data_IF_730755803752
#
_entry.id   IF_730755803752
#
_cell.length_a   1.000
_cell.length_b   1.000
_cell.length_c   1.000
_cell.angle_alpha   90.00
_cell.angle_beta   90.00
_cell.angle_gamma   90.00
#
_symmetry.space_group_name_H-M   'P 1'
#
loop_
_entity.id
_entity.type
_entity.pdbx_description
1 polymer ?
#
# COMPACT_ATOMS: atom_id res chain seq x y z
N UNK A 1 -44.46 29.28 49.97
CA UNK A 1 -43.22 30.00 50.01
C UNK A 1 -41.72 30.04 48.82
N UNK A 2 -42.29 30.54 47.76
CA UNK A 2 -41.37 30.44 46.34
C UNK A 2 -40.21 31.20 46.61
N UNK A 3 -39.29 31.21 46.75
CA UNK A 3 -37.68 31.38 46.46
C UNK A 3 -37.78 31.83 44.57
N UNK A 4 -37.58 33.47 44.77
CA UNK A 4 -37.53 33.96 43.25
C UNK A 4 -35.99 34.10 43.54
N UNK A 5 -34.98 33.41 42.79
CA UNK A 5 -33.96 33.72 42.67
C UNK A 5 -33.66 34.69 41.40
N UNK A 6 -33.58 35.97 41.71
CA UNK A 6 -33.23 36.79 40.93
C UNK A 6 -31.90 36.50 40.82
N UNK A 7 -31.55 35.71 39.42
CA UNK A 7 -30.11 35.59 39.04
C UNK A 7 -29.71 37.23 38.23
N UNK A 8 -28.94 38.06 38.51
CA UNK A 8 -28.32 39.03 38.07
C UNK A 8 -27.98 38.91 36.41
N UNK A 9 -29.04 39.81 35.78
CA UNK A 9 -28.92 39.85 34.14
C UNK A 9 -27.42 39.33 33.73
N UNK A 10 -25.99 39.71 34.46
CA UNK A 10 -24.85 39.80 34.13
C UNK A 10 -24.54 38.18 34.35
N UNK A 11 -25.14 37.59 34.99
CA UNK A 11 -24.75 36.65 35.42
C UNK A 11 -25.35 35.16 33.93
N UNK A 12 -26.55 35.69 33.56
CA UNK A 12 -26.95 34.93 32.46
C UNK A 12 -26.29 35.19 31.32
N UNK A 13 -25.70 36.48 30.86
CA UNK A 13 -24.81 36.79 29.76
C UNK A 13 -23.91 36.36 29.97
N UNK A 14 -22.83 36.22 31.21
CA UNK A 14 -21.71 35.39 31.06
C UNK A 14 -21.89 33.84 31.01
N UNK A 15 -23.29 33.42 31.59
CA UNK A 15 -23.14 31.83 31.50
C UNK A 15 -23.31 31.90 29.57
N UNK A 16 -23.99 32.41 28.86
CA UNK A 16 -24.57 32.30 27.55
C UNK A 16 -23.28 32.26 26.84
N UNK A 17 -22.47 33.50 26.92
CA UNK A 17 -21.20 33.63 26.25
C UNK A 17 -20.31 32.80 26.82
N UNK A 18 -20.16 31.96 27.85
CA UNK A 18 -19.26 30.97 27.92
C UNK A 18 -19.64 29.43 27.62
N UNK A 19 -21.23 29.41 27.03
CA UNK A 19 -21.60 28.15 26.32
C UNK A 19 -21.29 28.29 24.92
N UNK A 20 -21.39 29.75 24.84
CA UNK A 20 -21.09 30.04 22.75
C UNK A 20 -19.40 29.71 22.86
N UNK A 21 -18.79 30.41 23.66
CA UNK A 21 -17.33 29.99 23.83
C UNK A 21 -16.71 28.66 23.61
N UNK A 22 -17.67 27.88 24.19
CA UNK A 22 -17.54 26.39 24.45
C UNK A 22 -17.48 25.57 23.32
N UNK A 23 -18.85 26.14 22.94
CA UNK A 23 -19.39 25.47 21.26
C UNK A 23 -18.61 26.01 20.28
N UNK A 24 -17.98 27.08 20.12
CA UNK A 24 -16.71 27.30 19.37
C UNK A 24 -15.24 26.26 19.26
N UNK A 25 -14.96 26.23 20.28
CA UNK A 25 -13.90 25.36 20.80
C UNK A 25 -14.20 23.58 20.27
N UNK A 26 -15.37 23.50 20.66
CA UNK A 26 -15.50 22.20 20.15
C UNK A 26 -15.50 22.05 18.55
N UNK A 27 -16.30 23.05 17.72
CA UNK A 27 -16.68 23.02 16.58
C UNK A 27 -14.93 22.99 16.05
N UNK A 28 -13.95 24.26 16.14
CA UNK A 28 -13.13 24.17 16.12
C UNK A 28 -12.35 22.73 15.89
N UNK A 29 -12.45 22.22 17.05
CA UNK A 29 -11.51 20.92 17.30
C UNK A 29 -11.83 19.74 16.25
N UNK A 30 -13.67 19.84 16.19
CA UNK A 30 -13.99 18.75 15.24
C UNK A 30 -13.43 19.05 14.23
N UNK A 31 -13.45 20.38 13.40
CA UNK A 31 -12.70 20.98 12.11
C UNK A 31 -11.10 20.46 12.12
N UNK A 32 -10.53 20.83 13.35
CA UNK A 32 -9.44 20.16 13.03
C UNK A 32 -9.05 18.88 13.21
N UNK A 33 -10.14 18.00 14.19
CA UNK A 33 -9.63 16.50 13.93
C UNK A 33 -10.32 15.68 12.69
N UNK A 34 -11.22 17.04 11.65
CA UNK A 34 -11.80 16.27 10.10
C UNK A 34 -10.68 16.63 9.47
N UNK A 35 -9.99 17.41 9.59
CA UNK A 35 -8.67 17.67 8.55
C UNK A 35 -7.75 16.78 8.79
N UNK A 36 -7.13 16.21 9.82
CA UNK A 36 -6.66 15.07 10.48
C UNK A 36 -6.85 14.10 9.85
N UNK A 37 -7.87 13.95 10.11
CA UNK A 37 -8.90 12.50 9.64
C UNK A 37 -8.70 12.25 8.08
N UNK A 38 -9.33 13.79 7.22
CA UNK A 38 -9.05 14.04 5.63
C UNK A 38 -7.99 13.49 5.11
N UNK A 39 -6.91 14.54 5.81
CA UNK A 39 -5.20 14.07 5.48
C UNK A 39 -4.83 12.69 5.67
N UNK A 40 -5.09 12.53 6.49
CA UNK A 40 -4.93 10.39 7.04
C UNK A 40 -5.87 9.85 5.70
N UNK A 41 -6.92 10.66 4.89
CA UNK A 41 -7.45 9.80 3.70
C UNK A 41 -6.74 10.20 2.26
N UNK A 42 -5.87 10.86 2.26
CA UNK A 42 -5.23 11.03 1.19
C UNK A 42 -4.56 9.43 1.42
N UNK A 43 -4.35 8.42 1.01
CA UNK A 43 -3.68 7.19 0.71
C UNK A 43 -2.17 7.99 0.13
N UNK A 44 -1.33 8.11 1.44
CA UNK A 44 0.37 8.43 0.93
C UNK A 44 0.14 7.34 -0.10
N UNK A 45 0.28 7.59 -1.28
CA UNK A 45 0.74 6.07 -2.35
C UNK A 45 1.78 5.30 -1.62
N UNK A 46 1.22 4.73 -1.01
CA UNK A 46 1.91 3.51 -0.21
C UNK A 46 2.48 2.55 -1.13
N UNK A 47 3.34 2.41 -1.53
CA UNK A 47 4.28 1.85 -3.07
C UNK A 47 3.75 1.92 -4.21
N UNK A 48 4.61 1.42 -5.03
CA UNK A 48 4.22 2.35 -6.39
C UNK A 48 3.06 2.69 -7.08
N UNK A 49 3.12 3.50 -8.36
CA UNK A 49 1.82 3.51 -8.76
C UNK A 49 1.28 2.93 -9.73
N UNK A 50 -0.30 2.07 -9.37
CA UNK A 50 -0.92 1.18 -10.14
C UNK A 50 -0.83 2.06 -11.73
N UNK A 51 -0.50 0.52 -12.63
CA UNK A 51 -0.02 0.70 -13.56
C UNK A 51 1.39 1.30 -14.60
N UNK A 52 1.74 1.18 -13.08
CA UNK A 52 3.46 1.61 -13.75
C UNK A 52 3.95 0.56 -13.95
N UNK A 53 5.49 0.48 -14.43
CA UNK A 53 6.10 -0.27 -14.92
C UNK A 53 6.83 -0.72 -13.21
N UNK A 54 6.79 -2.10 -13.19
CA UNK A 54 7.40 -2.13 -11.61
C UNK A 54 9.15 -1.87 -11.66
N UNK A 55 10.04 -1.86 -10.99
CA UNK A 55 11.31 -1.89 -10.93
C UNK A 55 11.99 -2.88 -10.35
N UNK A 56 12.96 -3.36 -11.28
CA UNK A 56 13.72 -4.70 -10.94
C UNK A 56 14.51 -4.81 -9.48
N UNK A 57 14.50 -5.18 -8.41
CA UNK A 57 15.14 -5.11 -7.20
C UNK A 57 15.98 -6.42 -7.23
N UNK A 58 17.04 -6.13 -7.17
CA UNK A 58 17.79 -7.27 -6.41
C UNK A 58 18.36 -7.48 -5.18
N UNK A 59 18.45 -8.50 -4.99
CA UNK A 59 18.33 -9.15 -3.07
C UNK A 59 18.80 -10.39 -3.46
N UNK A 60 19.73 -11.19 -1.81
CA UNK A 60 20.61 -11.74 -1.76
C UNK A 60 19.39 -13.02 -0.93
N UNK A 61 19.46 -14.13 -0.58
CA UNK A 61 18.98 -14.74 -0.18
C UNK A 61 19.76 -15.17 1.35
N UNK A 62 19.20 -15.50 2.58
CA UNK A 62 19.67 -15.45 3.65
C UNK A 62 20.57 -17.00 3.63
N UNK A 63 21.65 -16.70 4.11
CA UNK A 63 22.93 -17.74 3.88
C UNK A 63 23.77 -17.82 2.46
N UNK A 64 23.45 -16.66 1.61
CA UNK A 64 23.99 -17.14 0.23
C UNK A 64 24.31 -15.50 -0.34
N UNK A 65 25.83 -15.60 -0.48
CA UNK A 65 26.07 -14.43 -1.30
C UNK A 65 26.09 -14.18 -2.42
N UNK A 66 25.23 -15.26 -3.26
CA UNK A 66 24.99 -14.96 -5.11
C UNK A 66 23.52 -13.71 -5.03
N UNK A 67 23.71 -12.95 -5.56
CA UNK A 67 22.79 -11.86 -5.63
C UNK A 67 21.95 -12.25 -6.97
N UNK A 68 20.48 -12.53 -6.74
CA UNK A 68 20.05 -13.27 -7.35
C UNK A 68 18.66 -11.51 -7.93
N UNK A 69 18.26 -11.65 -8.97
CA UNK A 69 17.29 -10.29 -9.40
C UNK A 69 15.64 -10.74 -9.89
N UNK A 70 15.01 -10.29 -8.93
CA UNK A 70 13.64 -10.03 -9.77
C UNK A 70 13.22 -9.20 -10.58
N UNK A 71 13.16 -9.58 -12.03
CA UNK A 71 13.23 -9.15 -13.23
C UNK A 71 11.31 -8.64 -13.82
N UNK A 72 10.78 -7.38 -13.30
CA UNK A 72 9.68 -7.55 -13.79
C UNK A 72 9.14 -7.55 -15.49
N UNK A 73 7.99 -8.36 -15.67
CA UNK A 73 8.08 -8.23 -17.42
C UNK A 73 8.82 -9.61 -18.22
N UNK A 74 9.50 -10.55 -17.12
CA UNK A 74 9.76 -11.85 -17.72
C UNK A 74 8.91 -12.99 -18.46
N UNK A 75 7.42 -12.07 -18.15
CA UNK A 75 6.29 -13.39 -18.06
C UNK A 75 5.59 -13.61 -16.93
N UNK A 76 6.48 -14.08 -15.99
CA UNK A 76 6.23 -14.05 -14.89
C UNK A 76 5.36 -13.38 -13.63
N UNK A 77 4.65 -14.01 -13.37
CA UNK A 77 3.73 -12.33 -12.67
C UNK A 77 4.40 -12.70 -11.17
N UNK A 78 4.65 -11.71 -10.15
CA UNK A 78 4.92 -11.62 -9.22
C UNK A 78 4.26 -10.93 -8.38
N UNK A 79 3.94 -11.26 -6.44
CA UNK A 79 3.73 -10.71 -5.41
C UNK A 79 4.41 -10.36 -4.35
N UNK A 80 4.87 -9.73 -4.47
CA UNK A 80 6.31 -8.63 -3.40
C UNK A 80 5.63 -8.42 -2.77
N UNK A 81 6.14 -9.12 -0.81
CA UNK A 81 6.03 -8.28 0.35
C UNK A 81 6.71 -7.48 0.92
N UNK A 82 6.92 -6.19 1.32
CA UNK A 82 7.91 -5.85 1.87
C UNK A 82 7.67 -5.74 3.35
N UNK A 83 8.61 -6.66 3.88
CA UNK A 83 7.86 -6.34 5.67
C UNK A 83 9.45 -6.28 6.66
N UNK A 84 9.09 -5.95 7.58
CA UNK A 84 10.53 -6.20 8.92
C UNK A 84 9.87 -7.18 10.12
N UNK A 85 11.03 -8.09 10.14
CA UNK A 85 10.94 -9.08 10.85
C UNK A 85 10.01 -8.33 12.74
N UNK A 86 10.29 -7.19 13.00
CA UNK A 86 9.89 -6.66 14.37
C UNK A 86 8.79 -6.02 14.65
N UNK A 87 8.28 -6.09 13.03
CA UNK A 87 6.36 -5.89 13.38
C UNK A 87 5.33 -6.54 13.33
N UNK A 88 4.78 -7.05 14.57
CA UNK A 88 3.69 -7.91 14.34
C UNK A 88 2.84 -7.61 13.31
N UNK A 89 2.71 -6.69 12.88
CA UNK A 89 1.17 -7.20 11.53
C UNK A 89 2.40 -7.49 10.55
N UNK A 90 3.83 -7.79 10.30
CA UNK A 90 4.29 -8.49 8.93
C UNK A 90 4.18 -9.83 9.62
N UNK A 91 4.51 -10.62 10.85
CA UNK A 91 4.37 -11.67 11.17
C UNK A 91 2.80 -12.58 10.18
N UNK A 92 2.35 -11.40 10.70
CA UNK A 92 0.47 -11.86 10.37
C UNK A 92 0.29 -11.87 8.85
N UNK A 93 0.55 -11.05 8.06
CA UNK A 93 1.19 -11.26 6.95
C UNK A 93 1.71 -12.58 6.15
N UNK A 94 2.84 -12.80 6.84
CA UNK A 94 3.67 -14.04 6.59
C UNK A 94 2.82 -14.93 6.41
N UNK A 95 2.36 -15.19 7.68
CA UNK A 95 0.95 -16.04 8.07
C UNK A 95 0.35 -16.45 7.18
N UNK A 96 -0.02 -15.61 6.67
CA UNK A 96 -1.46 -15.61 6.09
C UNK A 96 -0.84 -15.96 4.29
N UNK A 97 0.30 -15.50 4.00
CA UNK A 97 0.87 -15.42 2.56
C UNK A 97 1.13 -17.17 2.36
N UNK A 98 2.04 -17.47 3.78
CA UNK A 98 2.38 -19.03 3.46
C UNK A 98 1.32 -19.99 4.05
N UNK A 99 0.06 -19.64 4.42
CA UNK A 99 -1.05 -20.38 4.15
C UNK A 99 -1.71 -20.80 2.65
N UNK A 100 -1.91 -19.11 2.16
CA UNK A 100 -2.35 -19.45 1.22
C UNK A 100 -1.66 -20.27 -0.14
N UNK A 101 0.12 -20.00 0.51
CA UNK A 101 1.03 -20.33 -0.34
C UNK A 101 0.50 -22.22 -0.66
N UNK A 102 0.37 -22.20 0.79
CA UNK A 102 0.01 -24.25 1.01
C UNK A 102 -1.30 -24.65 0.44
N UNK A 103 -1.89 -24.16 0.23
CA UNK A 103 -3.46 -23.99 -0.04
C UNK A 103 -3.50 -24.00 -1.76
N UNK A 104 -2.34 -23.50 -2.45
CA UNK A 104 -1.93 -23.17 -3.50
C UNK A 104 -2.69 -22.06 -4.58
N UNK A 105 -2.90 -21.45 -3.49
CA UNK A 105 -3.83 -19.78 -4.02
C UNK A 105 -2.43 -19.22 -4.67
N UNK A 106 -1.15 -18.93 -4.05
CA UNK A 106 -0.10 -18.30 -5.45
C UNK A 106 0.41 -19.45 -6.24
N UNK A 107 -0.14 -20.32 -6.83
CA UNK A 107 0.34 -21.02 -7.49
C UNK A 107 0.31 -20.37 -9.05
N UNK A 108 1.73 -20.39 -9.81
CA UNK A 108 1.95 -19.66 -11.01
C UNK A 108 2.44 -18.42 -10.58
N UNK A 109 2.31 -18.10 -9.11
CA UNK A 109 2.88 -16.20 -8.59
C UNK A 109 4.32 -16.82 -8.23
N UNK A 110 5.43 -15.88 -8.63
CA UNK A 110 6.77 -15.53 -7.67
C UNK A 110 5.88 -14.84 -6.93
N UNK A 111 6.29 -15.48 -5.43
CA UNK A 111 6.27 -14.88 -3.79
C UNK A 111 7.45 -14.57 -3.61
N UNK A 112 7.85 -12.66 -3.02
CA UNK A 112 9.37 -12.92 -2.79
C UNK A 112 8.63 -11.99 -1.45
N UNK A 113 9.40 -12.32 -0.11
CA UNK A 113 9.65 -11.00 0.93
C UNK A 113 10.55 -10.89 0.99
N UNK A 114 10.62 -9.37 0.75
CA UNK A 114 11.96 -8.91 0.98
C UNK A 114 11.75 -7.83 2.67
N UNK A 115 12.70 -8.41 3.05
CA UNK A 115 12.92 -7.67 4.70
C UNK A 115 13.84 -6.11 4.47
N UNK A 116 13.13 -5.22 4.84
CA UNK A 116 13.37 -3.96 4.89
C UNK A 116 14.77 -3.44 5.55
N UNK A 117 14.84 -3.66 7.06
CA UNK A 117 15.99 -3.56 7.68
C UNK A 117 17.18 -4.77 7.52
N UNK A 118 18.20 -4.18 6.84
CA UNK A 118 19.51 -5.40 6.90
C UNK A 118 19.71 -6.04 8.33
N UNK A 119 19.27 -5.25 9.48
CA UNK A 119 20.29 -6.19 10.68
C UNK A 119 19.16 -6.71 11.31
N UNK A 120 18.11 -6.60 11.10
CA UNK A 120 16.63 -7.33 11.67
C UNK A 120 16.89 -8.82 10.60
N UNK A 121 17.44 -8.73 9.80
CA UNK A 121 17.82 -10.36 8.34
C UNK A 121 18.54 -10.91 9.33
N UNK A 122 19.24 -10.83 9.87
CA UNK A 122 19.97 -11.69 10.77
C UNK A 122 18.97 -12.41 11.96
N UNK A 123 18.52 -11.94 12.69
CA UNK A 123 17.34 -12.14 13.77
C UNK A 123 16.29 -12.63 13.31
N UNK A 124 15.82 -12.92 11.91
CA UNK A 124 14.43 -13.58 11.49
C UNK A 124 13.86 -14.52 12.69
N UNK A 125 13.04 -14.07 12.53
CA UNK A 125 11.68 -15.02 13.69
C UNK A 125 11.70 -16.12 13.08
N UNK A 126 10.95 -17.49 13.77
CA UNK A 126 10.98 -18.36 13.56
C UNK A 126 9.78 -18.78 12.12
N UNK A 127 8.83 -17.52 12.18
CA UNK A 127 7.65 -17.44 11.33
C UNK A 127 8.14 -17.15 10.39
N UNK A 128 9.18 -16.52 10.14
CA UNK A 128 10.00 -16.01 8.68
C UNK A 128 10.92 -16.83 8.10
N UNK A 129 11.63 -17.99 8.98
CA UNK A 129 12.48 -19.32 8.86
C UNK A 129 11.54 -20.32 8.17
N UNK A 130 10.39 -20.45 8.61
CA UNK A 130 9.62 -21.91 8.47
C UNK A 130 8.64 -21.79 6.99
N UNK A 131 8.61 -20.84 6.51
CA UNK A 131 8.05 -20.78 5.09
C UNK A 131 8.29 -21.37 4.06
N UNK A 132 7.64 -21.99 3.67
CA UNK A 132 8.04 -22.25 1.63
C UNK A 132 8.04 -21.19 0.68
N UNK A 133 7.90 -19.84 1.39
CA UNK A 133 8.07 -18.57 0.53
C UNK A 133 9.66 -18.16 0.35
N UNK A 134 9.89 -17.28 -1.10
CA UNK A 134 11.01 -17.06 -1.18
C UNK A 134 11.44 -15.91 -0.17
N UNK A 135 12.35 -15.25 0.84
CA UNK A 135 12.88 -14.47 1.41
C UNK A 135 14.20 -13.85 0.71
N UNK A 136 14.20 -12.77 0.84
CA UNK A 136 15.29 -11.70 0.34
C UNK A 136 15.70 -10.59 1.14
N UNK A 137 16.94 -9.87 1.05
CA UNK A 137 17.01 -9.01 1.73
C UNK A 137 17.71 -8.35 -0.03
N UNK A 138 17.14 -6.88 0.12
CA UNK A 138 17.47 -5.92 -0.65
C UNK A 138 19.03 -5.66 -1.22
N UNK A 139 19.73 -5.72 -1.69
CA UNK A 139 20.88 -6.03 -2.25
C UNK A 139 21.71 -4.66 -1.99
N UNK A 140 20.78 -3.60 -2.52
CA UNK A 140 20.92 -2.31 -2.67
C UNK A 140 19.71 -1.41 -1.80
N UNK A 141 19.82 -0.32 -0.98
CA UNK A 141 18.89 0.69 -0.97
C UNK A 141 17.85 1.07 -1.93
N UNK A 142 18.20 1.22 -3.23
CA UNK A 142 17.71 1.68 -4.17
C UNK A 142 16.54 0.80 -4.37
N UNK A 143 16.52 -0.24 -4.58
CA UNK A 143 15.14 -1.34 -4.89
C UNK A 143 13.83 -0.66 -3.46
N UNK A 144 13.83 -0.52 -2.71
CA UNK A 144 12.90 -0.38 -1.72
C UNK A 144 12.63 1.61 -1.90
N UNK A 145 13.49 2.28 -2.03
CA UNK A 145 12.89 3.55 -3.16
C UNK A 145 12.20 3.93 -4.23
N UNK A 146 12.72 2.94 -5.10
CA UNK A 146 11.50 2.40 -6.04
C UNK A 146 10.69 2.01 -6.15
N UNK A 147 10.58 0.98 -4.91
CA UNK A 147 9.18 1.07 -4.42
C UNK A 147 8.03 1.79 -3.65
N UNK A 148 8.75 2.49 -2.83
CA UNK A 148 8.41 3.77 -2.04
C UNK A 148 7.76 3.20 -1.02
N UNK A 149 8.80 2.21 -0.44
CA UNK A 149 8.29 1.50 0.85
C UNK A 149 8.41 2.49 1.91
N UNK A 150 7.54 2.91 2.56
CA UNK A 150 7.69 4.45 3.50
C UNK A 150 7.03 3.26 4.72
N UNK A 151 6.24 2.27 4.79
CA UNK A 151 5.25 1.48 5.92
C UNK A 151 5.79 -0.22 5.57
N UNK A 152 6.03 -0.39 6.61
CA UNK A 152 5.81 -1.93 6.38
C UNK A 152 4.30 -2.67 7.49
N UNK A 153 3.48 -3.65 6.68
CA UNK A 153 3.72 -4.49 5.63
C UNK A 153 3.41 -4.05 4.12
N UNK A 154 3.76 -3.88 3.18
CA UNK A 154 3.45 -3.17 2.12
C UNK A 154 3.50 -4.91 0.95
N UNK A 155 2.64 -4.73 0.28
CA UNK A 155 2.12 -5.81 -0.78
C UNK A 155 1.98 -4.96 -1.92
N UNK A 156 3.01 -5.64 -3.10
CA UNK A 156 2.92 -5.38 -4.48
C UNK A 156 2.14 -6.29 -5.34
N UNK A 157 1.52 -6.39 -5.98
CA UNK A 157 1.27 -7.35 -7.26
C UNK A 157 1.20 -6.87 -8.40
N UNK A 158 2.21 -7.28 -9.24
CA UNK A 158 3.04 -7.68 -10.80
C UNK A 158 2.44 -8.66 -11.11
N UNK A 159 1.92 -7.87 -12.59
CA UNK A 159 1.43 -8.88 -14.08
C UNK A 159 2.52 -9.49 -14.63
N UNK A 160 2.61 -10.21 -15.23
CA UNK A 160 3.38 -11.27 -16.57
C UNK A 160 4.02 -10.04 -17.27
N UNK A 161 3.44 -8.96 -17.62
CA UNK A 161 3.92 -7.45 -18.55
C UNK A 161 5.16 -6.55 -17.55
N UNK A 162 4.88 -7.53 -16.12
CA UNK A 162 5.72 -6.12 -15.06
C UNK A 162 4.95 -4.94 -14.63
N UNK A 163 3.58 -4.62 -15.08
CA UNK A 163 3.12 -3.74 -14.44
C UNK A 163 2.27 -4.13 -12.82
N UNK A 164 2.65 -3.02 -12.47
CA UNK A 164 1.78 -2.58 -10.54
C UNK A 164 0.31 -2.94 -11.08
N UNK A 165 -0.31 -4.16 -10.65
CA UNK A 165 -1.75 -4.36 -10.72
C UNK A 165 -2.65 -3.96 -8.84
N UNK A 166 -2.06 -4.02 -8.28
CA UNK A 166 -2.04 -3.22 -6.60
C UNK A 166 -0.68 -3.27 -5.72
N UNK A 167 -0.79 -2.15 -5.03
CA UNK A 167 0.19 -1.96 -4.33
C UNK A 167 -1.07 -1.29 -3.07
N UNK A 168 -0.20 -2.02 -1.33
CA UNK A 168 -1.09 -1.29 -0.38
C UNK A 168 -0.71 -2.12 1.00
N UNK A 169 -1.05 -1.44 2.16
CA UNK A 169 -0.77 -2.21 3.01
C UNK A 169 -1.80 -3.57 3.13
N UNK A 170 -1.71 -4.61 3.73
CA UNK A 170 -2.49 -5.56 4.15
C UNK A 170 -2.43 -6.43 4.94
N UNK A 171 -3.58 -6.96 5.88
CA UNK A 171 -4.05 -7.38 7.17
C UNK A 171 -4.81 -8.35 6.96
N UNK A 172 -5.12 -8.64 5.76
CA UNK A 172 -6.41 -9.67 5.81
C UNK A 172 -6.26 -11.05 4.68
N UNK A 173 -6.42 -12.32 4.83
CA UNK A 173 -5.80 -12.80 3.49
C UNK A 173 -6.65 -12.78 2.53
N UNK A 174 -8.90 -12.11 3.03
CA UNK A 174 -8.70 -11.94 1.68
C UNK A 174 -8.18 -10.91 0.83
N UNK A 175 -7.50 -9.74 1.61
CA UNK A 175 -6.89 -9.06 0.73
C UNK A 175 -5.24 -9.77 0.02
N UNK A 176 -4.86 -10.84 0.34
CA UNK A 176 -4.00 -11.25 0.16
C UNK A 176 -4.29 -12.36 -1.25
N UNK A 177 -5.88 -12.58 -1.54
CA UNK A 177 -6.24 -13.26 -2.69
C UNK A 177 -6.19 -12.19 -3.64
N UNK A 178 -6.88 -11.06 -3.41
CA UNK A 178 -7.23 -10.17 -3.93
C UNK A 178 -6.11 -9.41 -5.35
N UNK A 179 -4.47 -9.26 -4.36
CA UNK A 179 -3.34 -9.05 -4.72
C UNK A 179 -2.76 -10.14 -5.83
N UNK A 180 -3.20 -11.52 -5.38
CA UNK A 180 -2.63 -12.74 -6.43
C UNK A 180 -3.33 -12.79 -7.15
N UNK A 181 -4.96 -12.28 -7.28
CA UNK A 181 -5.71 -12.58 -8.68
C UNK A 181 -5.34 -11.64 -9.35
N UNK A 182 -5.19 -10.02 -8.75
CA UNK A 182 -5.06 -8.90 -9.50
C UNK A 182 -3.70 -9.47 -10.17
N UNK A 183 -2.46 -9.83 -9.85
CA UNK A 183 -1.23 -10.43 -10.47
C UNK A 183 -1.92 -11.27 -11.94
N UNK A 184 -2.97 -12.18 -11.88
CA UNK A 184 -3.03 -13.20 -13.10
C UNK A 184 -4.58 -12.75 -13.54
N UNK A 185 -4.60 -11.10 -13.68
CA UNK A 185 -5.72 -10.36 -14.44
C UNK A 185 -4.88 -9.93 -16.35
N UNK A 186 -5.63 -10.52 -16.87
CA UNK A 186 -4.79 -9.64 -18.29
C UNK A 186 -4.65 -8.72 -18.52
N UNK A 187 -3.73 -8.04 -19.12
CA UNK A 187 -3.78 -6.81 -19.55
C UNK A 187 -5.04 -6.58 -19.68
N UNK A 188 -5.86 -4.97 -19.81
CA UNK A 188 -6.72 -4.58 -19.72
C UNK A 188 -5.90 -4.43 -21.34
N UNK A 189 -7.17 -5.02 -22.70
CA UNK A 189 -6.96 -4.98 -24.05
C UNK A 189 -7.14 -2.82 -24.08
N UNK A 190 -5.95 -2.80 -24.03
CA UNK A 190 -6.18 -0.90 -24.90
C UNK A 190 -6.18 -1.41 -26.45
N UNK A 191 -7.87 -1.03 -26.68
CA UNK A 191 -8.04 -0.77 -27.77
C UNK A 191 -7.30 0.70 -28.39
N UNK A 192 -6.15 0.14 -28.78
CA UNK A 192 -5.41 1.82 -29.60
C UNK A 192 -6.57 1.77 -30.56
N UNK A 193 -7.55 2.45 -30.66
CA UNK A 193 -8.66 2.82 -31.54
C UNK A 193 -7.37 4.06 -32.47
N UNK A 194 -6.97 3.32 -33.50
CA UNK A 194 -6.26 4.09 -34.60
C UNK A 194 -7.25 4.72 -34.67
N UNK A 195 -7.05 6.20 -34.34
CA UNK A 195 -7.61 7.38 -35.18
C UNK A 195 -7.18 7.16 -36.55
N UNK A 196 -8.26 7.01 -37.61
CA UNK A 196 -7.83 7.14 -38.82
C UNK A 196 -7.98 8.74 -39.02
N UNK A 197 -6.05 8.69 -39.70
CA UNK A 197 -6.39 10.35 -40.14
C UNK A 197 -6.75 10.28 -41.18
N UNK A 198 -7.89 11.17 -40.88
CA UNK A 198 -9.09 11.38 -41.78
C UNK A 198 -8.25 12.71 -42.44
N UNK A 199 -7.72 12.18 -43.49
CA UNK A 199 -7.90 13.11 -45.19
C UNK A 199 -7.71 14.58 -44.90
N UNK A 200 -6.62 15.12 -44.20
CA UNK A 200 -6.37 16.84 -44.83
C UNK A 200 -6.22 16.72 -46.26
N UNK A 201 -7.16 16.38 -47.20
CA UNK A 201 -7.25 16.82 -48.32
C UNK A 201 -7.71 18.55 -48.94
N UNK A 202 -6.75 19.02 -49.10
CA UNK A 202 -7.19 20.67 -49.36
C UNK A 202 -7.73 20.78 -51.03
N UNK A 203 -9.05 21.29 -51.12
CA UNK A 203 -9.97 22.03 -51.97
C UNK A 203 -9.53 23.23 -52.35
N UNK A 204 -7.97 23.42 -52.93
CA UNK A 204 -8.09 24.80 -53.69
C UNK A 204 -8.90 24.43 -54.58
N UNK A 205 -9.55 24.99 -54.87
CA UNK A 205 -10.58 25.39 -56.32
C UNK A 205 -10.97 27.15 -56.23
N UNK A 206 -10.13 27.50 -57.34
CA UNK A 206 -10.74 28.74 -58.22
C UNK A 206 -11.59 30.04 -58.01
#
# INVERSE_FOLDING_TARGET
>A
VGVVIRIPLYLAVAQWALLAALGVLVVVMFRQLGRLLAGASQPAELGPAVGSLAAPVAYSRPGEDAVRRLTPGDGQPALVAFVDPTCPSCEELVGVLDAAGRAGELTGLRTLLLISDPVSYLQISAPFRSTGLEIGRPAQAGGLRSYRVTATPLLVAIDAAGLVRAAGPVRQAAQVRAYAQACLLPEPETTLAVVPAAAARGETST
#
